data_IF_530831222505
#
_entry.id   IF_530831222505
#
_cell.length_a   1.000
_cell.length_b   1.000
_cell.length_c   1.000
_cell.angle_alpha   90.00
_cell.angle_beta   90.00
_cell.angle_gamma   90.00
#
_symmetry.space_group_name_H-M   'P 1'
#
loop_
_entity.id
_entity.type
_entity.pdbx_description
1 polymer ?
#
# COMPACT_ATOMS: atom_id res chain seq x y z
N UNK A 1 -8.15 -23.25 10.93
CA UNK A 1 -8.33 -21.77 10.64
C UNK A 1 -9.77 -21.70 10.56
N UNK A 2 -10.09 -20.34 11.24
CA UNK A 2 -11.24 -19.95 10.79
C UNK A 2 -11.61 -19.48 9.68
N UNK A 3 -12.35 -19.53 9.22
CA UNK A 3 -12.72 -18.77 8.16
C UNK A 3 -12.75 -17.54 8.06
N UNK A 4 -12.88 -16.91 9.31
CA UNK A 4 -12.42 -15.12 9.16
C UNK A 4 -11.24 -14.66 9.49
N UNK A 5 -10.37 -15.79 10.08
CA UNK A 5 -8.61 -15.98 10.11
C UNK A 5 -8.33 -15.75 8.43
N UNK A 6 -8.86 -16.88 7.65
CA UNK A 6 -8.40 -17.38 6.63
C UNK A 6 -8.61 -15.80 5.79
N UNK A 7 -9.66 -15.19 5.76
CA UNK A 7 -10.16 -14.19 4.65
C UNK A 7 -9.25 -13.02 5.41
N UNK A 8 -8.81 -12.97 6.78
CA UNK A 8 -8.51 -11.53 7.21
C UNK A 8 -6.62 -11.95 6.40
N UNK A 9 -6.30 -12.81 6.87
CA UNK A 9 -4.90 -13.03 5.81
C UNK A 9 -4.80 -13.27 4.38
N UNK A 10 -6.02 -13.42 3.77
CA UNK A 10 -6.00 -12.94 2.49
C UNK A 10 -5.99 -11.69 1.88
N UNK A 11 -6.71 -11.08 2.61
CA UNK A 11 -6.63 -9.43 2.41
C UNK A 11 -5.48 -8.89 2.77
N UNK A 12 -5.06 -9.48 4.03
CA UNK A 12 -3.86 -8.47 4.29
C UNK A 12 -2.50 -8.98 3.21
N UNK A 13 -2.26 -10.30 2.75
CA UNK A 13 -1.36 -10.77 2.11
C UNK A 13 -1.54 -9.99 0.59
N UNK A 14 -2.68 -9.64 -0.20
CA UNK A 14 -3.51 -8.39 -1.15
C UNK A 14 -2.88 -7.03 -0.59
N UNK A 15 -2.82 -6.32 0.77
CA UNK A 15 -2.60 -5.37 0.95
C UNK A 15 -0.89 -5.09 0.84
N UNK A 16 -0.35 -5.98 1.08
CA UNK A 16 1.25 -5.60 1.40
C UNK A 16 1.43 -5.85 -0.10
N UNK A 17 1.10 -7.06 -1.13
CA UNK A 17 1.68 -7.54 -2.28
C UNK A 17 1.10 -5.47 -3.56
N UNK A 18 0.19 -5.34 -3.24
CA UNK A 18 -0.04 -3.84 -4.09
C UNK A 18 0.03 -2.75 -3.34
N UNK A 19 1.03 -2.83 -2.15
CA UNK A 19 1.77 -1.24 -1.55
C UNK A 19 3.21 -1.74 -2.11
N UNK A 20 3.55 -2.96 -1.95
CA UNK A 20 5.05 -3.35 -2.04
C UNK A 20 4.73 -2.73 -4.07
N UNK A 21 3.85 -3.09 -5.10
CA UNK A 21 4.44 -2.52 -6.36
C UNK A 21 4.18 -1.32 -6.44
N UNK A 22 3.39 -0.53 -5.66
CA UNK A 22 3.54 1.08 -5.60
C UNK A 22 4.74 1.64 -5.32
N UNK A 23 5.23 1.25 -4.15
CA UNK A 23 6.58 1.60 -3.88
C UNK A 23 7.17 1.23 -4.73
N UNK A 24 7.59 0.47 -5.36
CA UNK A 24 8.56 -0.14 -6.61
C UNK A 24 8.10 0.93 -8.05
N UNK A 25 7.32 1.05 -8.26
CA UNK A 25 6.97 1.94 -9.52
C UNK A 25 7.41 3.19 -9.42
N UNK A 26 7.09 3.82 -7.76
CA UNK A 26 7.70 5.03 -6.98
C UNK A 26 8.88 5.37 -7.27
N UNK A 27 9.83 4.34 -6.73
CA UNK A 27 11.20 4.27 -6.67
C UNK A 27 12.27 3.42 -7.69
N UNK A 28 10.88 3.22 -8.74
CA UNK A 28 11.88 2.19 -10.17
C UNK A 28 12.19 2.99 -11.03
N UNK A 29 10.63 2.87 -10.98
CA UNK A 29 10.10 4.26 -13.17
C UNK A 29 9.71 5.47 -12.74
N UNK A 30 9.66 6.26 -11.42
CA UNK A 30 9.59 7.61 -11.02
C UNK A 30 7.80 7.82 -11.50
N UNK A 31 7.26 6.60 -11.46
CA UNK A 31 5.48 6.46 -11.60
C UNK A 31 5.25 7.86 -10.33
N UNK A 32 3.71 8.66 -11.14
CA UNK A 32 3.63 8.96 -9.46
C UNK A 32 2.17 8.02 -9.42
N UNK A 33 2.33 7.95 -7.72
CA UNK A 33 1.28 6.98 -6.91
C UNK A 33 -0.02 7.69 -7.29
N UNK A 34 -0.82 6.83 -7.96
CA UNK A 34 -2.32 7.33 -8.88
C UNK A 34 -3.08 7.48 -7.70
N UNK A 35 -3.37 8.41 -7.26
CA UNK A 35 -4.86 8.76 -6.03
C UNK A 35 -5.88 9.22 -6.56
N UNK A 36 -6.85 8.18 -6.83
CA UNK A 36 -7.84 8.44 -6.83
C UNK A 36 -8.97 8.71 -5.79
N UNK A 37 -9.47 10.85 -6.20
CA UNK A 37 -10.43 10.52 -5.52
C UNK A 37 -11.55 11.42 -5.81
N UNK A 38 -12.58 11.42 -5.54
CA UNK A 38 -14.20 11.41 -5.81
C UNK A 38 -13.58 12.54 -6.32
N UNK A 39 -14.52 13.37 -7.33
CA UNK A 39 -14.19 14.70 -7.67
C UNK A 39 -12.87 15.13 -8.56
N UNK A 40 -12.00 14.64 -8.30
CA UNK A 40 -10.25 14.95 -8.99
C UNK A 40 -9.80 13.59 -9.60
N UNK A 41 -10.40 13.94 -11.07
CA UNK A 41 -9.65 12.72 -12.41
C UNK A 41 -8.35 13.19 -12.38
N UNK A 42 -7.47 14.19 -11.94
CA UNK A 42 -6.36 13.83 -12.42
C UNK A 42 -5.86 15.47 -12.33
N UNK A 43 -5.56 15.48 -10.96
CA UNK A 43 -4.73 16.45 -9.61
C UNK A 43 -3.15 15.84 -9.66
N UNK A 44 -2.11 16.40 -10.65
CA UNK A 44 -0.71 15.75 -9.63
C UNK A 44 -0.83 16.43 -8.04
N UNK A 45 -0.59 15.20 -7.31
CA UNK A 45 -0.05 16.31 -6.13
C UNK A 45 1.22 16.13 -6.19
N UNK A 46 1.79 17.43 -5.26
CA UNK A 46 3.29 17.70 -4.90
C UNK A 46 4.27 16.33 -4.64
N UNK A 47 5.76 16.65 -5.60
CA UNK A 47 6.39 15.43 -5.28
C UNK A 47 6.42 15.21 -3.91
N UNK A 48 6.80 16.48 -3.34
CA UNK A 48 6.84 16.16 -2.10
C UNK A 48 5.73 15.30 -1.14
N UNK A 49 4.57 15.27 -1.35
CA UNK A 49 3.24 14.98 -0.58
C UNK A 49 3.54 13.26 -1.39
N UNK A 50 4.08 13.22 -2.47
CA UNK A 50 4.29 11.95 -3.12
C UNK A 50 5.50 10.77 -2.79
N UNK A 51 6.30 11.79 -2.22
CA UNK A 51 7.73 11.35 -0.95
C UNK A 51 6.79 10.98 0.01
N UNK A 52 6.29 11.52 0.93
CA UNK A 52 5.84 11.57 2.80
C UNK A 52 4.27 10.24 2.29
N UNK A 53 3.82 10.40 0.90
CA UNK A 53 2.75 9.20 1.06
C UNK A 53 3.48 7.80 0.76
N UNK A 54 4.93 7.84 -0.11
CA UNK A 54 5.45 6.44 -0.21
C UNK A 54 6.29 6.11 1.26
N UNK A 55 6.87 7.17 1.94
CA UNK A 55 7.56 6.98 3.42
C UNK A 55 6.04 5.96 4.34
N UNK A 56 4.61 6.94 4.04
CA UNK A 56 3.63 6.17 4.71
C UNK A 56 3.52 4.84 4.25
N UNK A 57 3.72 4.24 3.35
CA UNK A 57 3.28 3.12 2.52
C UNK A 57 4.15 2.06 3.06
N UNK A 58 5.37 2.79 3.14
CA UNK A 58 6.38 1.63 3.65
C UNK A 58 6.30 1.11 4.92
N UNK A 59 5.80 2.16 5.85
CA UNK A 59 5.34 2.04 7.17
C UNK A 59 4.25 1.00 7.60
N UNK A 60 3.34 1.23 6.57
CA UNK A 60 2.33 0.56 6.66
C UNK A 60 2.36 -0.85 6.18
N UNK A 61 3.01 -1.29 5.27
CA UNK A 61 3.41 -2.74 4.55
C UNK A 61 4.25 -3.21 6.27
N UNK A 62 4.96 -2.50 6.83
CA UNK A 62 5.61 -3.37 7.77
C UNK A 62 4.34 -3.80 8.77
N UNK A 63 3.92 -2.61 9.25
CA UNK A 63 2.36 -3.15 10.13
C UNK A 63 1.33 -4.66 9.67
N UNK A 64 1.68 -4.52 8.30
CA UNK A 64 0.58 -5.38 7.88
C UNK A 64 1.36 -7.06 7.95
N UNK A 65 2.54 -6.87 7.54
CA UNK A 65 3.23 -8.19 7.64
C UNK A 65 3.62 -8.72 9.05
N UNK A 66 3.72 -7.41 10.27
CA UNK A 66 3.54 -8.33 11.74
C UNK A 66 2.29 -8.67 11.97
N UNK A 67 1.16 -7.67 11.35
CA UNK A 67 -0.29 -8.68 11.68
C UNK A 67 -0.56 -9.74 10.88
N UNK A 68 0.39 -10.05 9.55
CA UNK A 68 -0.24 -11.18 8.71
C UNK A 68 0.44 -11.95 10.10
N UNK A 69 2.00 -12.30 10.22
CA UNK A 69 2.47 -13.17 11.13
C UNK A 69 1.99 -13.37 12.16
N UNK A 70 1.42 -12.84 12.68
CA UNK A 70 0.61 -12.98 13.95
C UNK A 70 -0.51 -14.18 14.10
N UNK A 71 -1.16 -14.05 12.42
CA UNK A 71 -2.56 -14.80 11.88
C UNK A 71 -1.61 -16.42 11.53
N UNK A 72 -0.44 -16.37 11.24
CA UNK A 72 -0.10 -17.86 11.12
C UNK A 72 0.19 -18.81 12.53
#
# INVERSE_FOLDING_TARGET
MNKELLNKANNLMHDIETIEKVIDERENSHHWITVIAPNHKDSYYSCRFMDELAEWMKKKREEYQKEFEQLK
#
